data_IF_113841819131
#
_entry.id   IF_113841819131
#
_cell.length_a   1.000
_cell.length_b   1.000
_cell.length_c   1.000
_cell.angle_alpha   90.00
_cell.angle_beta   90.00
_cell.angle_gamma   90.00
#
_symmetry.space_group_name_H-M   'P 1'
#
loop_
_entity.id
_entity.type
_entity.pdbx_description
1 polymer ?
#
# COMPACT_ATOMS: atom_id res chain seq x y z
N UNK A 1 -32.06 13.84 -13.41
CA UNK A 1 -30.66 13.44 -14.61
C UNK A 1 -29.30 12.65 -13.96
N UNK A 2 -29.34 11.10 -13.66
CA UNK A 2 -28.45 10.47 -12.96
C UNK A 2 -27.49 10.15 -13.74
N UNK A 3 -25.99 10.95 -13.78
CA UNK A 3 -24.61 10.15 -14.55
C UNK A 3 -24.08 9.25 -13.71
N UNK A 4 -24.41 7.90 -13.83
CA UNK A 4 -23.63 6.89 -13.29
C UNK A 4 -22.59 6.89 -13.82
N UNK A 5 -20.89 7.51 -13.52
CA UNK A 5 -19.79 7.58 -13.50
C UNK A 5 -19.87 6.25 -13.29
N UNK A 6 -19.46 5.09 -14.38
CA UNK A 6 -19.02 3.94 -14.18
C UNK A 6 -17.42 3.76 -13.66
N UNK A 7 -17.48 3.47 -12.62
CA UNK A 7 -15.92 3.39 -11.53
C UNK A 7 -15.28 1.96 -12.25
N UNK A 8 -14.48 2.10 -13.53
CA UNK A 8 -14.13 0.45 -14.07
C UNK A 8 -13.17 0.73 -12.76
N UNK A 9 -13.46 -0.90 -12.03
CA UNK A 9 -12.50 -0.85 -10.33
C UNK A 9 -11.46 -2.01 -11.15
N UNK A 10 -10.15 -1.34 -10.95
CA UNK A 10 -8.98 -1.94 -11.40
C UNK A 10 -8.71 -3.58 -10.60
N UNK A 11 -8.56 -4.44 -11.89
CA UNK A 11 -8.28 -5.89 -11.52
C UNK A 11 -7.87 -6.34 -10.37
N UNK A 12 -9.00 -6.94 -9.75
CA UNK A 12 -9.38 -7.43 -8.20
C UNK A 12 -8.28 -8.60 -8.63
N UNK A 13 -7.14 -8.52 -7.73
CA UNK A 13 -6.53 -9.59 -6.97
C UNK A 13 -6.84 -11.02 -6.68
N UNK A 14 -7.92 -11.54 -8.00
CA UNK A 14 -8.38 -12.74 -7.10
C UNK A 14 -7.14 -14.07 -7.02
N UNK A 15 -6.90 -14.29 -5.66
CA UNK A 15 -6.01 -15.54 -5.39
C UNK A 15 -6.75 -16.59 -6.34
N UNK A 16 -6.02 -16.87 -7.10
CA UNK A 16 -6.58 -18.76 -7.83
C UNK A 16 -6.89 -19.67 -6.12
N UNK A 17 -7.88 -20.62 -6.11
CA UNK A 17 -7.91 -21.67 -4.94
C UNK A 17 -6.26 -22.47 -4.69
N UNK A 18 -5.62 -22.31 -5.93
CA UNK A 18 -4.23 -23.36 -5.91
C UNK A 18 -3.24 -22.49 -4.93
N UNK A 19 -3.10 -20.96 -4.86
CA UNK A 19 -2.82 -20.05 -4.09
C UNK A 19 -3.21 -19.73 -2.80
N UNK A 20 -4.21 -20.38 -2.47
CA UNK A 20 -4.85 -20.49 -1.36
C UNK A 20 -4.19 -21.92 -0.68
N UNK A 21 -4.68 -23.02 -1.25
CA UNK A 21 -4.13 -23.92 -0.38
C UNK A 21 -2.71 -23.98 -0.37
N UNK A 22 -1.95 -23.57 -1.37
CA UNK A 22 -0.33 -23.69 -0.91
C UNK A 22 -0.23 -22.53 -0.08
N UNK A 23 -0.72 -21.24 0.51
CA UNK A 23 -0.59 -20.30 1.20
C UNK A 23 -0.99 -20.97 2.74
N UNK A 24 -1.99 -22.28 3.47
CA UNK A 24 -1.96 -22.71 3.84
C UNK A 24 -1.45 -23.71 4.35
N UNK A 25 -0.95 -24.55 3.15
CA UNK A 25 0.06 -25.87 3.66
C UNK A 25 1.37 -25.08 4.16
N UNK A 26 2.03 -23.33 3.56
CA UNK A 26 3.07 -23.02 4.43
C UNK A 26 2.76 -22.34 5.45
N UNK A 27 1.51 -21.77 6.17
CA UNK A 27 0.99 -21.30 7.56
C UNK A 27 1.15 -22.33 8.06
N UNK A 28 0.65 -23.74 7.78
CA UNK A 28 0.80 -24.74 8.74
C UNK A 28 2.23 -25.58 8.81
N UNK A 29 3.10 -25.53 7.87
CA UNK A 29 4.29 -25.55 8.25
C UNK A 29 5.33 -24.51 8.80
N UNK A 30 4.89 -23.29 8.73
CA UNK A 30 6.03 -22.28 9.82
C UNK A 30 5.31 -21.34 10.60
N UNK A 31 5.05 -21.62 12.04
CA UNK A 31 4.28 -20.43 12.86
C UNK A 31 4.57 -18.94 12.51
N UNK A 32 5.68 -18.66 12.07
CA UNK A 32 6.27 -16.94 11.70
C UNK A 32 5.51 -16.37 10.66
N UNK A 33 4.86 -17.21 9.72
CA UNK A 33 4.88 -16.97 8.59
C UNK A 33 3.28 -16.86 8.53
N UNK A 34 2.29 -17.54 9.40
CA UNK A 34 1.52 -17.38 10.06
C UNK A 34 1.18 -16.29 10.83
N UNK A 35 1.86 -16.14 11.77
CA UNK A 35 1.84 -14.88 12.74
C UNK A 35 1.82 -13.73 11.34
N UNK A 36 2.76 -13.79 10.50
CA UNK A 36 3.07 -12.55 9.67
C UNK A 36 2.09 -12.24 8.72
N UNK A 37 1.26 -13.45 8.16
CA UNK A 37 0.24 -13.65 7.33
C UNK A 37 -1.19 -12.74 8.32
N UNK A 38 -1.07 -12.94 9.65
CA UNK A 38 -2.23 -12.64 10.38
C UNK A 38 -2.34 -11.17 10.88
N UNK A 39 -1.12 -10.80 11.34
CA UNK A 39 -0.71 -9.16 11.19
C UNK A 39 -0.89 -8.18 10.00
N UNK A 40 -0.40 -9.04 9.03
CA UNK A 40 -0.82 -8.12 7.58
C UNK A 40 -2.54 -8.56 7.45
N UNK A 41 -3.10 -9.28 7.70
CA UNK A 41 -4.78 -9.52 7.76
C UNK A 41 -5.12 -8.11 8.47
N UNK A 42 -5.21 -8.36 9.10
CA UNK A 42 -5.63 -7.10 10.47
C UNK A 42 -5.47 -6.10 10.23
N UNK A 43 -3.96 -5.31 9.85
CA UNK A 43 -3.39 -4.30 8.78
C UNK A 43 -4.47 -3.75 8.26
N UNK A 44 -4.66 -4.91 6.79
CA UNK A 44 -5.50 -4.74 5.48
C UNK A 44 -6.86 -3.96 6.25
N UNK A 45 -7.04 -5.39 6.37
CA UNK A 45 -8.80 -4.91 7.52
C UNK A 45 -8.88 -3.54 7.63
N UNK A 46 -8.11 -3.07 8.62
CA UNK A 46 -8.28 -1.82 9.38
C UNK A 46 -8.12 -0.82 8.10
N UNK A 47 -7.22 -1.03 7.33
CA UNK A 47 -7.06 0.42 6.65
C UNK A 47 -8.65 -0.11 5.54
N UNK A 48 -8.94 -1.12 5.45
CA UNK A 48 -10.19 -1.11 4.51
C UNK A 48 -11.77 -0.57 5.16
N UNK A 49 -11.49 -0.63 6.48
CA UNK A 49 -13.22 -0.28 6.99
C UNK A 49 -12.12 1.12 8.21
N UNK A 50 -11.37 1.77 8.04
CA UNK A 50 -10.54 2.56 8.22
C UNK A 50 -10.60 3.26 9.56
N UNK A 51 -10.17 1.99 10.39
CA UNK A 51 -10.05 1.64 11.84
C UNK A 51 -9.03 2.24 12.52
N UNK A 52 -8.50 3.97 11.71
CA UNK A 52 -6.93 4.09 12.45
C UNK A 52 -6.92 4.23 14.11
N UNK A 53 -8.08 4.02 14.69
CA UNK A 53 -8.35 4.25 16.13
C UNK A 53 -7.26 2.85 16.74
N UNK A 54 -7.48 2.03 15.62
CA UNK A 54 -6.62 0.65 16.10
C UNK A 54 -5.31 0.61 16.33
N UNK A 55 -4.43 1.62 15.84
CA UNK A 55 -3.20 1.21 15.08
C UNK A 55 -2.09 1.14 16.32
N UNK A 56 -2.53 1.99 17.04
CA UNK A 56 -1.70 1.81 18.30
C UNK A 56 -1.64 0.18 19.37
N UNK A 57 -2.88 -0.25 19.27
CA UNK A 57 -2.54 -1.63 19.64
C UNK A 57 -2.28 -3.07 18.60
N UNK A 58 -2.58 -2.34 17.52
CA UNK A 58 -1.80 -3.45 16.46
C UNK A 58 -0.26 -3.39 16.14
N UNK A 59 -0.03 -2.22 16.99
CA UNK A 59 1.41 -1.82 16.44
C UNK A 59 2.31 -2.47 17.70
N UNK A 60 1.75 -2.73 18.78
CA UNK A 60 2.54 -3.17 20.16
C UNK A 60 2.36 -4.77 19.96
N UNK A 61 0.92 -5.36 19.64
CA UNK A 61 1.09 -6.86 18.91
C UNK A 61 1.94 -6.85 18.10
N UNK A 62 2.05 -6.22 17.16
CA UNK A 62 3.31 -6.66 15.73
C UNK A 62 4.86 -6.84 16.59
N UNK A 63 4.72 -5.91 17.65
CA UNK A 63 6.22 -5.80 18.33
C UNK A 63 6.33 -7.02 19.34
N UNK A 64 5.51 -7.14 20.12
CA UNK A 64 5.45 -8.43 20.82
C UNK A 64 5.71 -9.86 20.52
N UNK A 65 4.93 -9.83 19.38
CA UNK A 65 4.75 -11.10 18.47
C UNK A 65 4.77 -11.18 17.27
N UNK A 66 5.40 -9.97 16.46
CA UNK A 66 5.40 -10.13 15.00
C UNK A 66 6.71 -10.79 14.70
N UNK A 67 7.09 -11.65 13.37
CA UNK A 67 8.20 -11.73 12.88
C UNK A 67 9.61 -10.20 12.59
N UNK A 68 10.20 -10.53 12.44
CA UNK A 68 11.72 -9.27 12.92
C UNK A 68 11.28 -8.35 11.68
N UNK A 69 10.50 -8.55 10.52
CA UNK A 69 10.32 -7.86 9.66
C UNK A 69 8.70 -7.30 9.72
N UNK A 70 8.32 -7.70 9.80
CA UNK A 70 6.94 -7.07 10.80
C UNK A 70 7.28 -5.98 12.03
N UNK A 71 7.98 -6.29 13.19
CA UNK A 71 8.75 -5.47 13.90
C UNK A 71 9.24 -3.82 13.80
N UNK A 72 10.12 -4.45 12.52
CA UNK A 72 10.44 -3.39 11.64
C UNK A 72 9.63 -2.67 11.31
N UNK A 73 8.42 -2.81 10.51
CA UNK A 73 7.77 -2.10 9.59
C UNK A 73 6.66 -1.49 11.37
N UNK A 74 6.19 -2.20 12.46
CA UNK A 74 5.65 -1.49 13.60
C UNK A 74 6.57 -0.43 13.84
N UNK A 75 7.58 -0.46 14.16
CA UNK A 75 8.42 0.55 14.69
C UNK A 75 8.55 1.70 13.63
N UNK A 76 8.84 1.81 12.41
CA UNK A 76 8.19 2.54 11.14
C UNK A 76 6.70 3.48 11.49
N UNK A 77 6.43 2.18 11.58
CA UNK A 77 5.07 2.68 12.19
C UNK A 77 4.33 3.70 13.02
N UNK A 78 4.84 3.52 14.44
CA UNK A 78 5.03 4.12 15.32
C UNK A 78 5.56 5.55 15.24
N UNK A 79 6.71 5.83 14.59
CA UNK A 79 7.28 6.77 14.48
C UNK A 79 6.52 7.55 13.51
N UNK A 80 5.73 7.01 12.80
CA UNK A 80 4.91 8.29 11.77
C UNK A 80 3.01 7.92 12.37
N UNK A 81 3.08 7.68 13.26
CA UNK A 81 2.09 7.62 14.04
C UNK A 81 0.65 8.09 13.28
N UNK A 82 1.14 9.68 13.72
CA UNK A 82 -0.26 10.71 12.92
C UNK A 82 -0.31 10.35 11.71
N UNK A 83 0.26 10.33 10.77
CA UNK A 83 0.67 9.98 8.96
C UNK A 83 -0.38 8.59 9.42
N UNK A 84 0.08 7.82 9.68
CA UNK A 84 -0.45 6.51 9.21
C UNK A 84 -2.11 6.27 9.77
N UNK A 85 -2.04 6.72 10.93
CA UNK A 85 -3.88 7.18 11.81
C UNK A 85 -4.80 7.90 10.51
N UNK A 86 -4.34 8.68 10.36
CA UNK A 86 -4.92 9.59 9.31
C UNK A 86 -5.12 8.74 7.87
N UNK A 87 -4.15 8.22 7.54
CA UNK A 87 -4.20 7.39 6.18
C UNK A 87 -5.28 6.02 6.23
N UNK A 88 -5.08 5.75 7.87
CA UNK A 88 -5.69 4.73 7.66
C UNK A 88 -7.34 5.02 8.68
N UNK A 89 -7.73 6.45 8.78
CA UNK A 89 -8.78 7.15 8.82
C UNK A 89 -9.90 7.88 7.99
N UNK A 90 -8.76 8.41 7.10
CA UNK A 90 -9.50 9.66 6.11
C UNK A 90 -10.00 9.17 4.82
N UNK A 91 -10.73 9.56 4.18
CA UNK A 91 -11.31 9.10 2.63
C UNK A 91 -10.00 9.19 1.64
N UNK A 92 -9.13 9.92 1.61
CA UNK A 92 -8.31 10.35 1.26
C UNK A 92 -7.28 9.65 0.88
N UNK A 93 -6.61 9.52 -0.45
CA UNK A 93 -5.51 8.95 -1.37
C UNK A 93 -4.64 9.36 -2.24
N UNK A 94 -3.48 8.55 -1.98
CA UNK A 94 -2.15 9.80 -2.68
C UNK A 94 -2.64 9.20 -4.02
N UNK A 95 -3.66 8.14 -4.29
CA UNK A 95 -2.73 7.34 -6.30
C UNK A 95 -3.34 8.46 -7.00
N UNK A 96 -3.84 9.39 -6.98
CA UNK A 96 -4.26 10.11 -8.24
C UNK A 96 -2.41 10.73 -8.48
N UNK A 97 -2.22 11.27 -7.20
CA UNK A 97 -1.26 12.07 -7.11
C UNK A 97 0.00 11.53 -7.86
N UNK A 98 0.56 9.70 -7.05
CA UNK A 98 1.08 8.89 -7.33
C UNK A 98 1.56 8.58 -8.81
N UNK A 99 0.07 8.39 -9.24
CA UNK A 99 0.45 7.73 -10.48
C UNK A 99 0.58 9.25 -11.47
N UNK A 100 0.83 10.81 -11.25
CA UNK A 100 1.29 11.59 -12.14
C UNK A 100 2.86 11.47 -11.48
N UNK A 101 3.22 11.52 -10.36
CA UNK A 101 4.76 10.99 -9.43
C UNK A 101 5.30 9.39 -10.73
N UNK A 102 4.56 8.73 -11.21
CA UNK A 102 5.19 8.16 -11.79
C UNK A 102 5.25 8.48 -13.05
N UNK A 103 3.95 8.99 -13.84
CA UNK A 103 4.08 8.85 -15.02
C UNK A 103 5.81 10.10 -15.41
N UNK A 104 5.93 11.30 -14.67
CA UNK A 104 6.58 12.11 -14.52
C UNK A 104 8.38 11.48 -14.47
N UNK A 105 8.08 10.27 -13.21
CA UNK A 105 9.75 9.44 -13.56
C UNK A 105 9.35 9.05 -14.87
N UNK A 106 8.90 8.10 -15.19
CA UNK A 106 8.79 7.60 -16.53
C UNK A 106 9.54 8.59 -17.81
N UNK A 107 8.94 9.60 -17.81
CA UNK A 107 9.28 10.29 -18.91
C UNK A 107 10.65 10.58 -18.55
N UNK A 108 11.26 11.12 -17.47
CA UNK A 108 12.37 11.72 -16.72
C UNK A 108 13.36 10.27 -16.87
N UNK A 109 12.97 9.12 -16.57
CA UNK A 109 13.90 8.12 -16.89
C UNK A 109 14.12 7.31 -18.45
N UNK A 110 12.83 7.70 -19.34
CA UNK A 110 13.14 7.83 -20.73
C UNK A 110 14.26 8.49 -21.39
N UNK A 111 14.61 9.78 -20.94
CA UNK A 111 15.55 10.48 -20.93
C UNK A 111 17.15 10.06 -20.85
N UNK A 112 17.36 9.12 -20.18
CA UNK A 112 18.69 8.95 -20.24
C UNK A 112 19.64 9.65 -19.56
N UNK A 113 19.41 10.47 -18.04
CA UNK A 113 20.15 11.36 -17.31
C UNK A 113 19.64 12.65 -18.59
N UNK A 114 19.38 13.17 -19.46
CA UNK A 114 19.73 14.48 -20.00
C UNK A 114 18.15 14.81 -19.96
N UNK A 115 18.04 15.41 -18.28
CA UNK A 115 16.55 15.67 -18.10
C UNK A 115 16.62 17.04 -17.31
N UNK A 116 17.44 18.12 -17.81
CA UNK A 116 16.91 19.54 -17.02
C UNK A 116 15.78 19.97 -16.57
N UNK A 117 15.24 20.73 -15.90
CA UNK A 117 13.83 21.19 -15.86
C UNK A 117 13.23 21.89 -17.06
N UNK A 118 13.54 22.54 -17.68
CA UNK A 118 13.03 23.25 -18.90
C UNK A 118 12.97 21.80 -19.69
N UNK A 119 13.81 21.06 -20.12
CA UNK A 119 13.76 19.85 -21.00
C UNK A 119 12.58 18.93 -20.37
N UNK A 120 12.68 18.49 -19.24
CA UNK A 120 11.54 17.74 -18.49
C UNK A 120 10.10 18.51 -18.72
N UNK A 121 9.79 19.46 -18.39
CA UNK A 121 8.81 20.18 -18.36
C UNK A 121 8.33 20.27 -19.77
N UNK A 122 8.71 20.83 -20.81
CA UNK A 122 8.46 20.55 -22.39
C UNK A 122 7.87 19.40 -23.17
N UNK A 123 9.07 18.19 -21.96
CA UNK A 123 8.37 16.76 -22.40
C UNK A 123 7.08 16.13 -21.59
N UNK A 124 6.74 16.61 -20.68
CA UNK A 124 5.71 16.98 -19.68
C UNK A 124 4.30 17.79 -20.79
N UNK A 125 4.31 18.46 -21.00
CA UNK A 125 4.12 19.13 -21.90
C UNK A 125 3.45 19.08 -23.22
N UNK A 126 4.14 18.61 -23.96
CA UNK A 126 3.86 17.99 -24.98
C UNK A 126 3.17 16.38 -25.26
N UNK A 127 3.05 16.00 -24.16
CA UNK A 127 2.57 14.43 -24.06
C UNK A 127 1.19 14.75 -23.58
N UNK A 128 0.69 15.72 -22.97
CA UNK A 128 -0.35 16.08 -22.68
C UNK A 128 -1.51 15.99 -23.50
#
# INVERSE_FOLDING_TARGET
MAGTSSRTSPRRWRRPAADVAQLDAVRSACPEIAQACDLAREFTDMLRQRRGHLLRDWIQKAELGGPDAIGIFADSTRQYLHAFTAGLTLPYSSGIVEGHVNRIKTIKRQMYGRASFALLRARILLQA
#
